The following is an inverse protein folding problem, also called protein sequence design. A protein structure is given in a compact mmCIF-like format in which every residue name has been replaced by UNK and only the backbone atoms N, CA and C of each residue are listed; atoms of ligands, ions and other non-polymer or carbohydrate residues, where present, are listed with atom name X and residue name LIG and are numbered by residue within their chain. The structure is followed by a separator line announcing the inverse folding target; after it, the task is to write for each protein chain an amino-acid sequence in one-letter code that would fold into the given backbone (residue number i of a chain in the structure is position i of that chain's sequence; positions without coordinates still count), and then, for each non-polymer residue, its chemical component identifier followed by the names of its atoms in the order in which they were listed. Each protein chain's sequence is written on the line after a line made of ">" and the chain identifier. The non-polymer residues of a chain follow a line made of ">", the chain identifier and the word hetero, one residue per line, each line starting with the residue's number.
data_IF_046411651358
#
_entry.id   IF_046411651358
#
_cell.length_a   1.000
_cell.length_b   1.000
_cell.length_c   1.000
_cell.angle_alpha   90.00
_cell.angle_beta   90.00
_cell.angle_gamma   90.00
#
_symmetry.space_group_name_H-M   'P 1'
#
loop_
_entity.id
_entity.type
_entity.pdbx_description
1 polymer ?
#
# COMPACT_ATOMS: atom_id res chain seq x y z
N UNK A 1 8.22 -1.42 16.28
CA UNK A 1 7.77 -1.37 14.57
C UNK A 1 7.11 -2.18 14.58
N UNK A 2 6.05 -1.16 13.54
CA UNK A 2 4.64 -2.18 12.99
C UNK A 2 4.67 -2.75 11.98
N UNK A 3 4.38 -3.96 11.61
CA UNK A 3 4.36 -5.05 10.22
C UNK A 3 3.19 -4.93 9.79
N UNK A 4 3.21 -5.29 8.46
CA UNK A 4 2.23 -5.44 7.75
C UNK A 4 2.37 -6.81 6.41
N UNK A 5 1.38 -7.48 5.92
CA UNK A 5 1.64 -8.33 4.82
C UNK A 5 1.06 -7.56 4.03
N UNK A 6 1.44 -7.65 2.84
CA UNK A 6 1.86 -7.09 1.89
C UNK A 6 1.50 -8.68 0.10
N UNK A 7 0.33 -8.48 -0.49
CA UNK A 7 0.64 -9.65 -1.47
C UNK A 7 0.04 -8.56 -3.10
N UNK A 8 0.16 -9.47 -3.39
CA UNK A 8 0.37 -9.60 -4.95
C UNK A 8 -0.69 -10.76 -5.90
N UNK A 9 -1.72 -10.48 -5.83
CA UNK A 9 -2.72 -10.96 -6.05
C UNK A 9 -3.37 -11.75 -7.75
N UNK A 10 -2.57 -11.13 -8.15
CA UNK A 10 -2.01 -11.17 -9.66
C UNK A 10 -1.35 -11.99 -10.08
N UNK A 11 -0.55 -12.20 -8.97
CA UNK A 11 0.30 -13.27 -9.21
C UNK A 11 0.00 -15.06 -9.25
N UNK A 12 -1.60 -14.73 -8.92
CA UNK A 12 -2.24 -16.22 -8.50
C UNK A 12 -3.21 -16.46 -7.76
N UNK A 13 -3.63 -15.55 -7.62
CA UNK A 13 -4.60 -15.89 -5.76
C UNK A 13 -6.13 -15.72 -6.24
N UNK A 14 -6.72 -16.37 -5.85
CA UNK A 14 -7.71 -16.35 -5.70
C UNK A 14 -8.53 -15.54 -4.64
N UNK A 15 -9.92 -14.98 -4.18
CA UNK A 15 -10.35 -13.94 -2.94
C UNK A 15 -10.03 -15.20 -2.31
N UNK A 16 -10.28 -16.85 -1.71
CA UNK A 16 -10.40 -17.33 -0.72
C UNK A 16 -8.95 -17.74 -0.44
N UNK A 17 -7.78 -17.51 -0.76
CA UNK A 17 -6.58 -17.43 -0.63
C UNK A 17 -6.12 -15.53 0.11
N UNK A 18 -6.46 -15.05 -0.32
CA UNK A 18 -6.45 -13.69 0.55
C UNK A 18 -7.21 -14.00 1.79
N UNK A 19 -8.64 -14.33 1.65
CA UNK A 19 -9.02 -14.22 3.44
C UNK A 19 -8.54 -15.11 3.96
N UNK A 20 -7.80 -15.82 3.94
CA UNK A 20 -7.48 -16.99 4.89
C UNK A 20 -5.62 -15.75 5.20
N UNK A 21 -5.38 -15.69 4.30
CA UNK A 21 -4.19 -14.90 4.75
C UNK A 21 -4.21 -13.85 5.06
N UNK A 22 -5.24 -12.92 5.13
CA UNK A 22 -5.51 -11.88 5.89
C UNK A 22 -6.24 -12.18 7.35
N UNK A 23 -7.14 -12.95 7.58
CA UNK A 23 -7.49 -13.70 8.96
C UNK A 23 -6.09 -13.56 9.53
N UNK A 24 -5.42 -14.71 8.89
CA UNK A 24 -3.82 -15.61 9.77
C UNK A 24 -3.85 -14.47 10.34
N UNK A 25 -3.32 -13.43 9.55
CA UNK A 25 -2.53 -12.47 9.47
C UNK A 25 -3.31 -11.47 10.90
N UNK A 26 -4.05 -11.19 10.75
CA UNK A 26 -5.26 -10.66 11.91
C UNK A 26 -4.61 -11.82 13.42
N UNK A 27 -4.77 -12.87 13.08
CA UNK A 27 -5.06 -13.88 14.42
C UNK A 27 -3.26 -14.11 14.94
N UNK A 28 -2.31 -13.27 14.17
CA UNK A 28 -1.05 -13.30 14.07
C UNK A 28 -0.07 -11.70 14.57
N UNK A 29 -1.42 -10.88 14.58
CA UNK A 29 -1.12 -9.64 15.69
C UNK A 29 -0.75 -8.59 14.37
N UNK A 30 -0.80 -9.28 13.44
CA UNK A 30 0.36 -8.07 12.35
C UNK A 30 -1.05 -6.90 12.35
N UNK A 31 -0.03 -5.61 12.22
CA UNK A 31 -1.15 -3.92 12.13
C UNK A 31 -1.64 -4.22 10.99
N UNK A 32 -1.45 -4.63 9.90
CA UNK A 32 -2.27 -4.23 8.45
C UNK A 32 -2.04 -5.30 7.45
N UNK A 33 -2.97 -5.65 6.29
CA UNK A 33 -3.26 -6.20 5.34
C UNK A 33 -3.54 -5.75 4.54
N UNK A 34 -2.06 -5.32 3.34
CA UNK A 34 -2.03 -4.61 1.95
C UNK A 34 -1.91 -5.78 1.05
N UNK A 35 -2.82 -5.15 0.17
CA UNK A 35 -2.41 -5.72 -1.71
C UNK A 35 -2.05 -4.82 -2.50
N UNK A 36 -0.86 -5.34 -3.80
CA UNK A 36 -1.21 -4.30 -4.90
C UNK A 36 -2.61 -4.20 -5.48
N UNK A 37 -3.04 -3.41 -6.45
CA UNK A 37 -3.79 -3.08 -7.50
C UNK A 37 -3.45 -3.36 -8.64
N UNK A 38 -3.32 -4.57 -9.08
CA UNK A 38 -2.90 -5.09 -10.62
C UNK A 38 -4.00 -5.82 -11.51
N UNK A 39 -4.05 -5.73 -12.98
CA UNK A 39 -4.96 -6.54 -13.31
C UNK A 39 -4.23 -7.53 -14.16
N UNK A 40 -2.72 -7.43 -14.27
CA UNK A 40 -1.68 -8.80 -14.90
C UNK A 40 -0.37 -9.05 -14.36
N UNK A 41 -0.86 -10.04 -14.33
CA UNK A 41 0.71 -10.89 -13.79
C UNK A 41 2.10 -10.26 -14.23
N UNK A 42 3.00 -10.27 -13.82
CA UNK A 42 4.15 -9.91 -14.15
C UNK A 42 4.95 -11.10 -14.37
N UNK A 43 4.91 -12.00 -13.27
CA UNK A 43 6.28 -12.83 -13.31
C UNK A 43 5.62 -14.28 -13.45
N UNK A 44 4.43 -14.58 -13.61
CA UNK A 44 3.51 -16.35 -13.37
C UNK A 44 2.27 -16.07 -14.81
N UNK A 45 2.03 -16.99 -14.71
CA UNK A 45 0.53 -16.86 -15.56
C UNK A 45 -0.22 -16.35 -15.31
N UNK A 46 -0.66 -16.17 -13.85
CA UNK A 46 -1.88 -15.11 -13.65
C UNK A 46 -2.77 -15.99 -12.87
N UNK A 47 -2.88 -17.17 -13.24
CA UNK A 47 -3.71 -18.06 -12.67
C UNK A 47 -4.36 -17.88 -11.08
N UNK A 48 -6.12 -17.63 -11.09
CA UNK A 48 -6.87 -17.95 -11.70
C UNK A 48 -7.40 -16.67 -12.37
N UNK A 49 -6.57 -15.50 -12.41
CA UNK A 49 -6.98 -13.99 -12.69
C UNK A 49 -6.99 -12.91 -11.87
N UNK A 50 -6.58 -12.01 -12.22
CA UNK A 50 -6.57 -11.34 -11.05
C UNK A 50 -8.20 -10.68 -10.01
N UNK A 51 -7.62 -9.98 -9.22
CA UNK A 51 -9.19 -9.58 -8.21
C UNK A 51 -9.04 -8.01 -8.01
N UNK A 52 -10.34 -7.87 -7.77
CA UNK A 52 -10.26 -5.77 -8.01
C UNK A 52 -10.09 -5.76 -6.78
N UNK A 53 -8.88 -4.71 -6.78
CA UNK A 53 -8.68 -4.21 -5.15
C UNK A 53 -9.76 -4.08 -4.15
N UNK A 54 -10.45 -3.21 -4.47
CA UNK A 54 -11.86 -2.28 -3.55
C UNK A 54 -12.52 -3.22 -3.46
N UNK A 55 -13.15 -3.77 -4.66
CA UNK A 55 -13.88 -5.27 -3.80
C UNK A 55 -13.11 -6.22 -2.99
N UNK A 56 -12.53 -6.63 -3.00
CA UNK A 56 -11.60 -8.02 -2.03
C UNK A 56 -11.37 -6.57 -0.76
N UNK A 57 -10.54 -5.65 -0.64
CA UNK A 57 -11.33 -5.38 0.58
C UNK A 57 -11.88 -4.76 1.13
N UNK A 58 -13.32 -4.51 0.58
CA UNK A 58 -14.37 -4.03 1.14
C UNK A 58 -15.03 -5.29 1.62
N UNK A 59 -15.02 -6.62 0.92
CA UNK A 59 -14.92 -7.80 1.65
C UNK A 59 -14.23 -8.54 2.77
N UNK A 60 -13.07 -8.09 2.29
CA UNK A 60 -12.21 -8.49 3.96
C UNK A 60 -12.68 -7.33 4.95
N UNK A 61 -13.14 -6.29 5.11
CA UNK A 61 -13.34 -5.29 5.88
C UNK A 61 -14.29 -6.09 6.94
N UNK A 62 -15.25 -6.80 6.08
CA UNK A 62 -16.10 -7.33 6.96
C UNK A 62 -15.99 -8.58 7.71
N UNK A 63 -14.91 -9.00 7.58
CA UNK A 63 -14.52 -10.94 7.56
C UNK A 63 -13.66 -10.81 8.76
N UNK A 64 -12.69 -9.42 8.95
CA UNK A 64 -11.64 -9.16 10.06
C UNK A 64 -12.54 -7.92 11.04
N UNK A 65 -11.83 -8.28 11.86
CA UNK A 65 -12.91 -7.07 13.08
C UNK A 65 -11.39 -6.31 13.83
N UNK A 66 -10.18 -5.95 13.33
CA UNK A 66 -8.97 -5.26 14.27
C UNK A 66 -7.90 -4.90 12.95
N UNK A 67 -7.43 -6.00 12.25
CA UNK A 67 -6.28 -5.23 10.91
C UNK A 67 -6.92 -4.54 10.03
N UNK A 68 -6.32 -3.60 9.75
CA UNK A 68 -5.90 -2.50 8.69
C UNK A 68 -5.76 -3.15 7.58
N UNK A 69 -6.63 -2.20 6.61
CA UNK A 69 -6.77 -2.83 5.30
C UNK A 69 -6.45 -2.09 4.03
N UNK A 70 -5.68 -2.33 3.17
CA UNK A 70 -5.10 -0.83 2.23
C UNK A 70 -5.07 -1.56 0.56
N UNK A 71 -4.32 -0.71 -0.02
CA UNK A 71 -3.63 -0.65 -1.39
C UNK A 71 -2.23 -0.41 -0.80
N UNK A 72 -1.15 -1.04 -1.83
CA UNK A 72 0.03 -0.59 -1.91
C UNK A 72 0.33 -1.02 -3.22
N UNK A 73 0.51 0.01 -4.14
CA UNK A 73 -0.40 1.20 -4.11
C UNK A 73 -1.80 0.80 -5.05
N UNK A 74 -2.89 1.70 -5.09
CA UNK A 74 -3.50 1.83 -6.36
C UNK A 74 -3.11 2.88 -7.25
N UNK A 75 -3.20 2.40 -8.85
CA UNK A 75 -3.13 3.48 -9.55
C UNK A 75 -3.94 4.68 -9.86
N UNK A 76 -3.48 5.98 -10.03
CA UNK A 76 -4.16 6.98 -10.20
C UNK A 76 -5.04 6.77 -12.00
N UNK A 77 -4.29 5.97 -12.49
CA UNK A 77 -4.79 5.78 -14.21
C UNK A 77 -6.36 4.30 -14.21
N UNK A 78 -6.54 4.04 -12.87
CA UNK A 78 -7.53 3.14 -13.61
C UNK A 78 -8.82 3.60 -12.72
N UNK A 79 -9.14 4.43 -12.16
CA UNK A 79 -10.30 5.01 -11.31
C UNK A 79 -10.37 6.36 -11.71
N UNK A 80 -11.88 6.46 -11.72
CA UNK A 80 -11.60 8.47 -11.54
C UNK A 80 -11.81 8.43 -10.33
N UNK A 81 -11.61 9.94 -9.61
CA UNK A 81 -11.47 10.16 -8.11
C UNK A 81 -12.90 9.97 -7.64
N UNK A 82 -13.68 10.91 -8.06
CA UNK A 82 -14.66 10.60 -7.34
C UNK A 82 -15.23 9.27 -7.21
N UNK A 83 -15.51 8.24 -8.00
CA UNK A 83 -16.05 6.77 -7.71
C UNK A 83 -15.49 6.37 -7.17
N UNK A 84 -13.83 6.70 -7.02
CA UNK A 84 -12.56 6.32 -5.90
C UNK A 84 -12.62 6.65 -4.56
N UNK A 85 -12.95 7.54 -4.54
CA UNK A 85 -13.64 7.93 -3.13
C UNK A 85 -14.64 7.79 -2.19
N UNK A 86 -16.13 7.43 -3.54
CA UNK A 86 -16.65 6.78 -2.75
C UNK A 86 -16.50 5.74 -1.90
N UNK A 87 -15.68 4.04 -3.64
CA UNK A 87 -15.41 3.26 -2.63
C UNK A 87 -14.53 2.82 -1.70
N UNK A 88 -13.32 3.80 -1.57
CA UNK A 88 -12.95 4.02 -0.29
C UNK A 88 -13.78 4.63 0.93
N UNK A 89 -14.58 4.95 0.70
CA UNK A 89 -14.94 5.76 2.09
C UNK A 89 -16.13 4.69 2.78
N UNK A 90 -16.60 3.86 1.49
CA UNK A 90 -18.30 3.04 1.80
C UNK A 90 -17.44 1.92 2.42
N UNK A 91 -15.85 1.39 1.97
CA UNK A 91 -15.11 0.25 2.59
C UNK A 91 -14.49 0.44 4.03
N UNK A 92 -14.03 2.02 4.31
CA UNK A 92 -13.73 2.19 5.61
C UNK A 92 -15.37 2.58 6.23
N UNK A 93 -16.34 2.67 6.04
CA UNK A 93 -17.52 2.41 6.99
C UNK A 93 -17.42 1.01 7.49
N UNK A 94 -17.59 0.69 6.60
CA UNK A 94 -17.72 -1.20 6.61
C UNK A 94 -16.62 -1.91 7.44
N UNK A 95 -15.35 -1.34 7.54
CA UNK A 95 -14.17 -1.81 8.34
C UNK A 95 -14.28 -1.27 9.82
N UNK A 96 -15.40 -0.27 10.32
CA UNK A 96 -15.24 0.81 10.99
C UNK A 96 -13.97 1.38 11.30
N UNK A 97 -13.82 2.11 10.31
CA UNK A 97 -12.33 2.57 10.03
C UNK A 97 -10.95 2.55 10.17
N UNK A 98 -10.69 1.47 9.51
CA UNK A 98 -9.58 0.79 9.13
C UNK A 98 -8.99 0.73 8.06
N UNK A 99 -9.31 1.04 7.02
CA UNK A 99 -9.04 1.59 5.12
C UNK A 99 -8.17 2.58 5.45
N UNK A 100 -7.17 1.70 4.56
CA UNK A 100 -6.15 3.18 4.06
C UNK A 100 -6.31 3.13 2.45
N UNK A 101 -5.92 4.14 2.32
CA UNK A 101 -5.77 4.18 0.91
C UNK A 101 -4.04 4.93 0.50
N UNK A 102 -3.64 3.80 -0.31
CA UNK A 102 -2.17 3.99 -0.80
C UNK A 102 -2.54 4.19 -2.35
N UNK A 103 -2.04 5.52 -2.99
CA UNK A 103 -2.26 5.68 -4.01
C UNK A 103 -0.94 6.75 -5.03
N UNK A 104 -0.98 5.75 -6.27
CA UNK A 104 0.76 6.41 -7.26
C UNK A 104 0.29 6.67 -8.59
N UNK A 105 1.06 6.95 -9.03
CA UNK A 105 1.35 7.76 -10.98
C UNK A 105 0.84 6.45 -11.43
N UNK A 106 0.97 4.74 -11.38
CA UNK A 106 0.84 3.82 -12.13
C UNK A 106 2.53 3.84 -12.97
N UNK A 107 2.96 2.91 -13.30
CA UNK A 107 4.13 2.12 -13.84
C UNK A 107 3.74 0.86 -14.79
N UNK A 108 2.85 0.15 -14.78
CA UNK A 108 3.02 -1.14 -15.42
C UNK A 108 2.05 -0.80 -16.80
N UNK A 109 2.76 -0.21 -17.81
CA UNK A 109 2.08 -0.19 -18.83
C UNK A 109 1.24 -1.47 -19.63
N UNK A 110 1.55 -2.64 -19.50
CA UNK A 110 1.13 -3.71 -20.03
C UNK A 110 -0.28 -3.97 -19.60
N UNK A 111 -0.38 -4.00 -18.25
CA UNK A 111 -2.04 -3.80 -18.21
C UNK A 111 -3.04 -2.43 -18.62
N UNK A 112 -2.41 -1.80 -18.45
CA UNK A 112 -3.32 -1.01 -19.38
C UNK A 112 -3.73 -1.21 -20.82
N UNK A 113 -2.90 -1.52 -21.98
CA UNK A 113 -3.27 -2.08 -22.97
C UNK A 113 -3.63 -3.59 -22.66
N UNK A 114 -3.72 -4.55 -22.06
CA UNK A 114 -4.43 -5.44 -21.87
C UNK A 114 -5.62 -5.27 -21.69
N UNK A 115 -6.37 -4.10 -20.76
CA UNK A 115 -7.68 -3.90 -20.15
C UNK A 115 -8.46 -2.42 -20.79
N UNK A 116 -7.51 -2.30 -22.01
CA UNK A 116 -7.75 -0.81 -22.30
C UNK A 116 -8.61 0.17 -21.51
N UNK A 117 -7.25 0.24 -20.69
CA UNK A 117 -7.06 1.79 -19.99
C UNK A 117 -5.82 2.53 -20.47
N UNK A 118 -6.46 4.02 -20.46
CA UNK A 118 -5.60 4.75 -21.17
C UNK A 118 -4.38 4.99 -19.74
N UNK A 119 -2.99 4.99 -21.06
CA UNK A 119 -1.70 5.25 -20.13
C UNK A 119 -0.82 6.30 -20.79
N UNK A 120 -1.31 7.66 -20.18
CA UNK A 120 -0.72 8.76 -20.17
C UNK A 120 1.07 8.81 -20.42
N UNK A 121 1.81 9.39 -20.78
CA UNK A 121 2.89 9.89 -19.85
C UNK A 121 2.85 10.03 -18.93
N UNK A 122 4.31 10.30 -18.21
CA UNK A 122 4.63 10.06 -16.89
C UNK A 122 3.92 11.60 -16.40
N UNK A 123 4.04 12.48 -17.09
CA UNK A 123 3.90 13.70 -16.96
C UNK A 123 2.54 14.04 -16.23
N UNK A 124 2.04 13.53 -17.14
CA UNK A 124 0.29 13.62 -16.86
C UNK A 124 -0.02 12.56 -15.93
N UNK A 125 0.75 11.10 -15.90
CA UNK A 125 -0.03 10.39 -15.00
C UNK A 125 0.28 11.50 -13.42
N UNK A 126 1.23 12.33 -12.97
CA UNK A 126 1.52 12.60 -11.98
C UNK A 126 0.94 13.93 -12.15
N UNK A 127 0.12 14.92 -13.19
CA UNK A 127 -0.72 15.72 -12.99
C UNK A 127 -2.36 15.43 -12.79
N UNK A 128 -2.28 13.96 -13.24
CA UNK A 128 -3.89 13.11 -12.67
C UNK A 128 -3.48 12.91 -11.22
N UNK A 129 -2.68 12.42 -11.11
CA UNK A 129 -2.85 11.59 -9.47
C UNK A 129 -2.46 13.08 -8.26
N UNK A 130 -1.96 14.28 -8.67
CA UNK A 130 -2.12 15.30 -7.69
C UNK A 130 -3.49 15.95 -7.80
N UNK A 131 -4.22 16.16 -8.73
CA UNK A 131 -5.94 16.02 -8.72
C UNK A 131 -6.62 15.38 -7.98
N UNK A 132 -6.08 13.88 -8.16
CA UNK A 132 -7.12 12.93 -7.20
C UNK A 132 -6.61 12.95 -6.08
N UNK A 133 -5.83 13.17 -5.85
CA UNK A 133 -5.60 13.41 -4.49
C UNK A 133 -6.02 14.68 -3.53
N UNK A 134 -6.18 15.56 -4.47
CA UNK A 134 -6.95 17.36 -4.07
C UNK A 134 -8.51 16.59 -4.05
N UNK A 135 -8.83 16.06 -5.02
CA UNK A 135 -10.34 15.30 -4.93
C UNK A 135 -10.77 14.65 -3.84
N UNK A 136 -10.16 13.84 -3.87
CA UNK A 136 -10.59 12.44 -2.62
C UNK A 136 -10.12 13.24 -1.21
N UNK A 137 -9.22 13.56 -1.06
CA UNK A 137 -9.03 14.24 0.46
C UNK A 137 -10.20 15.72 0.38
N UNK A 138 -10.35 16.52 -0.70
CA UNK A 138 -11.76 17.31 -0.66
C UNK A 138 -12.72 17.11 -0.25
N UNK A 139 -13.19 15.97 -0.86
CA UNK A 139 -14.64 14.99 -0.98
C UNK A 139 -14.57 14.92 0.45
N UNK A 140 -13.68 13.98 1.10
CA UNK A 140 -13.78 13.30 2.48
C UNK A 140 -13.85 14.85 3.62
N UNK A 141 -13.22 15.63 3.42
CA UNK A 141 -12.98 16.61 4.29
C UNK A 141 -13.93 17.29 4.27
N UNK A 142 -15.13 17.70 3.25
CA UNK A 142 -15.85 18.86 2.89
C UNK A 142 -16.88 18.66 4.06
N UNK A 143 -17.46 19.42 4.96
CA UNK A 143 -19.02 19.41 5.94
C UNK A 143 -20.05 18.81 5.35
N UNK A 144 -20.52 17.74 6.14
CA UNK A 144 -21.85 17.19 5.80
C UNK A 144 -22.61 18.70 5.71
N UNK A 145 -23.80 18.15 4.20
CA UNK A 145 -24.36 20.12 3.77
C UNK A 145 -23.73 20.58 3.04
N UNK A 146 -22.52 20.77 2.89
CA UNK A 146 -21.45 21.86 2.10
C UNK A 146 -21.75 20.60 0.97
N UNK A 147 -21.22 21.76 -0.54
CA UNK A 147 -20.69 21.12 -1.61
C UNK A 147 -19.60 21.31 -1.94
N UNK A 148 -19.12 20.91 -2.51
CA UNK A 148 -17.22 20.24 -3.22
C UNK A 148 -17.30 20.58 -4.60
N UNK A 149 -16.83 21.65 -5.34
CA UNK A 149 -16.40 22.05 -6.63
C UNK A 149 -14.79 22.10 -6.71
N UNK A 150 -14.31 21.26 -7.47
CA UNK A 150 -12.74 21.45 -8.37
C UNK A 150 -12.83 21.85 -9.64
N UNK A 151 -11.97 22.45 -9.92
CA UNK A 151 -11.68 22.45 -11.62
C UNK A 151 -10.38 22.91 -12.22
N UNK A 152 -9.70 21.52 -12.51
CA UNK A 152 -8.41 20.89 -13.22
C UNK A 152 -8.28 21.34 -13.85
N UNK A 153 -6.95 20.59 -14.84
CA UNK A 153 -7.13 20.41 -16.04
C UNK A 153 -7.71 19.30 -16.51
N UNK A 154 -7.49 17.83 -15.96
CA UNK A 154 -7.67 16.87 -16.26
C UNK A 154 -9.25 16.37 -15.37
N UNK A 155 -9.53 16.93 -14.05
CA UNK A 155 -10.78 16.39 -13.33
C UNK A 155 -11.70 17.91 -13.26
N UNK A 156 -13.15 17.60 -13.19
CA UNK A 156 -13.56 18.61 -12.56
C UNK A 156 -15.11 17.64 -12.14
N UNK A 157 -15.25 18.70 -10.91
CA UNK A 157 -16.31 18.46 -9.81
C UNK A 157 -17.29 19.82 -10.00
N UNK A 158 -18.36 19.49 -9.51
CA UNK A 158 -19.41 20.69 -9.72
C UNK A 158 -20.94 20.27 -8.74
N UNK A 159 -20.39 20.99 -7.69
CA UNK A 159 -21.82 21.23 -6.52
C UNK A 159 -21.59 19.55 -5.70
N UNK A 160 -20.73 18.90 -5.75
CA UNK A 160 -20.84 17.14 -5.56
C UNK A 160 -21.17 17.23 -4.24
N UNK A 161 -22.26 16.97 -2.90
CA UNK A 161 -22.52 16.31 -1.98
C UNK A 161 -21.70 15.82 -1.18
N UNK A 162 -20.41 15.61 -1.93
CA UNK A 162 -19.08 15.02 -0.66
C UNK A 162 -19.52 14.12 -0.15
N UNK A 163 -20.41 12.82 -0.40
CA UNK A 163 -20.86 11.82 0.63
C UNK A 163 -20.99 10.67 -0.42
N UNK A 164 -20.50 9.20 0.31
CA UNK A 164 -20.41 9.05 1.69
C UNK A 164 -19.20 9.56 2.76
N UNK A 165 -19.28 9.72 3.52
CA UNK A 165 -18.39 10.08 4.68
C UNK A 165 -17.54 8.98 5.11
N UNK A 166 -16.44 9.12 4.73
CA UNK A 166 -15.83 7.97 5.59
C UNK A 166 -15.66 8.11 7.27
N UNK A 167 -16.05 6.27 7.72
CA UNK A 167 -15.67 6.63 9.29
C UNK A 167 -14.14 7.21 10.16
N UNK A 168 -13.66 7.46 9.55
CA UNK A 168 -12.52 7.91 9.78
C UNK A 168 -12.67 9.38 9.85
N UNK A 169 -12.30 10.36 10.80
CA UNK A 169 -11.69 11.78 10.41
C UNK A 169 -10.35 12.36 10.54
N UNK A 170 -9.84 13.34 9.42
CA UNK A 170 -10.77 13.55 8.37
C UNK A 170 -11.23 12.80 6.94
N UNK A 171 -10.40 11.28 7.30
CA UNK A 171 -11.03 10.54 5.76
C UNK A 171 -9.71 9.52 6.62
N UNK A 172 -9.37 8.33 5.59
CA UNK A 172 -8.62 7.07 5.70
C UNK A 172 -7.45 7.77 5.49
N UNK A 173 -6.34 6.97 6.01
CA UNK A 173 -5.09 7.59 5.95
C UNK A 173 -4.05 7.33 4.87
N UNK A 174 -3.70 8.13 3.73
CA UNK A 174 -2.92 8.32 2.21
C UNK A 174 -1.90 7.79 2.24
N UNK A 175 -1.17 6.77 1.77
CA UNK A 175 -0.36 6.08 1.50
C UNK A 175 0.54 6.79 -0.19
N UNK A 176 1.72 7.20 0.10
CA UNK A 176 2.10 7.42 -1.40
C UNK A 176 3.29 6.66 -1.55
N UNK A 177 3.67 6.06 -2.29
CA UNK A 177 4.91 5.06 -2.46
C UNK A 177 5.52 5.52 -3.85
N UNK A 178 7.04 5.30 -3.51
CA UNK A 178 8.05 5.33 -4.66
C UNK A 178 9.43 6.24 -4.88
N UNK A 179 10.31 5.92 -5.83
CA UNK A 179 12.02 6.34 -5.09
C UNK A 179 12.05 7.80 -6.37
N UNK A 180 10.74 8.50 -7.02
CA UNK A 180 10.95 9.41 -7.76
C UNK A 180 11.67 10.65 -6.96
N UNK A 181 12.85 11.67 -7.66
CA UNK A 181 13.09 12.54 -6.79
C UNK A 181 12.74 13.75 -6.65
N UNK A 182 12.01 14.17 -7.47
CA UNK A 182 10.97 15.63 -7.14
C UNK A 182 9.32 14.87 -6.96
N UNK A 183 8.51 14.71 -7.57
CA UNK A 183 7.20 15.21 -7.66
C UNK A 183 6.76 13.97 -6.70
N UNK A 184 7.57 13.35 -6.60
CA UNK A 184 6.37 11.69 -5.47
C UNK A 184 7.05 12.69 -3.91
N UNK A 185 8.05 13.15 -3.74
CA UNK A 185 8.09 13.97 -1.82
C UNK A 185 7.83 15.18 -2.31
N UNK A 186 7.02 15.53 -3.37
CA UNK A 186 6.19 17.20 -3.05
C UNK A 186 4.93 16.76 -2.60
N UNK A 187 4.49 15.68 -3.50
CA UNK A 187 3.03 15.23 -3.11
C UNK A 187 2.83 14.41 -1.80
N UNK A 188 3.94 13.74 -1.71
CA UNK A 188 3.91 12.77 -0.26
C UNK A 188 3.94 13.56 0.98
N UNK A 189 4.67 14.92 0.70
CA UNK A 189 4.67 16.48 1.90
C UNK A 189 3.39 16.84 1.48
N UNK A 190 2.88 16.93 1.17
CA UNK A 190 1.71 17.67 0.98
C UNK A 190 0.02 17.07 1.41
N UNK A 191 0.17 15.63 0.96
CA UNK A 191 -1.41 15.00 0.99
C UNK A 191 -0.98 13.74 1.95
N UNK A 192 0.23 12.71 2.39
CA UNK A 192 0.64 12.04 2.74
C UNK A 192 0.48 11.43 4.03
N UNK A 193 -0.17 10.79 4.75
CA UNK A 193 0.06 10.57 6.27
C UNK A 193 1.33 9.90 6.00
N UNK A 194 1.76 8.51 4.95
CA UNK A 194 2.77 7.79 5.56
C UNK A 194 3.35 7.77 3.71
N UNK A 195 4.45 7.43 3.68
CA UNK A 195 5.24 7.07 2.51
C UNK A 195 6.20 5.86 2.44
N UNK A 196 5.93 5.72 1.48
CA UNK A 196 6.73 4.22 1.38
C UNK A 196 7.75 4.06 0.35
N UNK A 197 9.03 3.30 0.75
CA UNK A 197 9.87 3.02 0.02
C UNK A 197 9.91 1.69 -0.51
N UNK A 198 9.52 0.58 -1.91
CA UNK A 198 9.34 -0.23 -2.68
C UNK A 198 11.02 -0.66 -2.99
N UNK A 199 10.79 -1.64 -2.08
CA UNK A 199 12.17 -2.79 -3.07
C UNK A 199 13.50 -2.26 -3.53
N UNK A 200 13.98 -0.84 -2.63
CA UNK A 200 15.36 -0.46 -2.14
C UNK A 200 16.42 -0.81 -1.17
N UNK A 201 17.40 -0.82 -1.47
CA UNK A 201 18.20 -0.95 -0.64
C UNK A 201 18.40 0.04 0.48
N UNK A 202 19.13 -0.42 1.75
CA UNK A 202 18.85 0.81 2.65
C UNK A 202 19.56 2.22 2.62
N UNK A 203 20.56 2.10 1.64
CA UNK A 203 21.15 3.30 1.20
C UNK A 203 20.35 4.09 0.35
N UNK A 204 19.86 3.57 -0.72
CA UNK A 204 18.73 3.89 -1.49
C UNK A 204 17.44 5.06 -0.71
N UNK A 205 17.22 3.82 0.02
CA UNK A 205 16.06 4.21 0.86
C UNK A 205 16.05 5.83 2.18
N UNK A 206 17.49 5.43 2.20
CA UNK A 206 17.77 6.92 3.10
C UNK A 206 17.72 7.79 2.06
N UNK A 207 18.28 7.91 1.07
CA UNK A 207 18.39 8.95 -0.05
C UNK A 207 17.40 9.42 -0.25
N UNK A 208 15.88 8.52 -0.31
CA UNK A 208 14.98 9.10 -0.53
C UNK A 208 14.25 9.55 0.49
N UNK A 209 14.37 9.39 1.91
CA UNK A 209 13.26 9.44 2.85
C UNK A 209 14.17 10.93 3.14
N UNK A 210 15.14 10.88 3.09
CA UNK A 210 15.83 12.37 3.03
C UNK A 210 15.43 13.53 2.05
N UNK A 211 14.87 12.89 0.72
CA UNK A 211 14.03 14.05 0.28
C UNK A 211 12.59 14.43 0.64
N UNK A 212 12.29 13.06 1.14
CA UNK A 212 10.65 13.61 1.17
C UNK A 212 10.61 14.60 2.65
N UNK A 213 11.88 14.20 3.85
CA UNK A 213 11.64 15.08 4.84
C UNK A 213 12.13 16.54 4.87
N UNK A 214 13.09 16.53 3.27
CA UNK A 214 13.53 18.53 3.14
C UNK A 214 12.10 18.43 2.07
N UNK A 215 11.39 17.86 1.63
CA UNK A 215 10.44 18.52 0.77
C UNK A 215 9.30 18.61 2.00
N UNK A 216 9.04 18.08 3.19
CA UNK A 216 8.20 18.49 4.45
C UNK A 216 8.19 19.71 4.91
N UNK A 217 10.01 19.68 5.51
CA UNK A 217 10.35 21.16 6.14
C UNK A 217 9.64 22.35 4.87
N UNK A 218 10.32 22.28 3.26
CA UNK A 218 10.31 23.59 2.44
C UNK A 218 8.78 24.03 2.49
N UNK A 219 7.71 22.44 2.76
CA UNK A 219 5.93 23.04 2.47
C UNK A 219 5.73 22.91 3.62
N UNK A 220 6.68 23.30 4.75
CA UNK A 220 6.37 23.79 6.41
C UNK A 220 5.31 22.54 7.42
N UNK A 221 5.48 21.43 6.71
CA UNK A 221 4.64 20.72 7.31
C UNK A 221 5.13 20.49 8.98
N UNK A 222 3.74 20.54 9.53
CA UNK A 222 4.18 20.82 11.08
C UNK A 222 3.83 19.38 11.59
N UNK A 223 2.57 18.17 10.44
CA UNK A 223 2.55 16.49 11.51
C UNK A 223 3.74 15.84 11.16
N UNK A 224 4.57 15.13 12.15
CA UNK A 224 5.51 14.21 10.68
C UNK A 224 4.59 13.15 9.89
N UNK A 225 5.28 12.99 8.75
CA UNK A 225 5.30 12.27 8.19
C UNK A 225 5.66 10.47 8.20
N UNK A 226 4.62 9.52 8.78
CA UNK A 226 5.54 8.08 8.51
C UNK A 226 6.11 7.58 7.50
N UNK A 227 7.27 7.28 7.99
CA UNK A 227 8.08 6.85 7.19
C UNK A 227 7.55 5.09 7.03
N UNK A 228 8.04 4.58 5.72
CA UNK A 228 8.00 2.51 5.55
C UNK A 228 8.86 2.52 4.47
N UNK A 229 8.87 0.71 4.25
CA UNK A 229 9.57 0.03 3.26
C UNK A 229 9.20 -1.03 2.94
N UNK A 230 8.96 -1.25 1.82
CA UNK A 230 8.03 -2.91 1.81
C UNK A 230 8.89 -3.35 0.59
N UNK A 231 9.38 -5.07 1.28
CA UNK A 231 10.41 -5.85 0.76
C UNK A 231 9.80 -7.26 0.76
N UNK A 232 10.17 -8.10 -0.68
CA UNK A 232 9.87 -9.66 -0.38
C UNK A 232 10.58 -10.25 0.56
N UNK A 233 10.04 -11.27 1.20
CA UNK A 233 10.02 -11.93 2.43
C UNK A 233 10.58 -13.18 2.32
N UNK A 234 11.43 -14.00 2.64
CA UNK A 234 11.85 -15.70 2.91
C UNK A 234 12.44 -15.46 3.89
N UNK A 235 11.43 -15.84 5.49
CA UNK A 235 12.35 -16.04 6.54
C UNK A 235 12.00 -17.52 6.80
N UNK A 236 12.80 -18.35 7.73
CA UNK A 236 12.72 -19.66 7.92
C UNK A 236 13.28 -19.74 9.67
N UNK A 237 13.10 -20.74 10.40
CA UNK A 237 13.59 -20.66 11.63
C UNK A 237 14.82 -21.38 11.20
N UNK A 238 15.34 -22.20 10.90
CA UNK A 238 16.64 -22.76 9.98
C UNK A 238 17.14 -22.41 8.81
N UNK A 239 18.31 -21.85 8.10
CA UNK A 239 18.81 -21.46 7.11
C UNK A 239 17.89 -22.46 6.21
N UNK A 240 17.99 -23.86 6.41
CA UNK A 240 17.50 -24.49 4.97
C UNK A 240 16.55 -24.49 4.84
N UNK A 241 15.24 -23.96 5.87
CA UNK A 241 13.88 -23.32 5.66
C UNK A 241 13.56 -22.04 4.92
N UNK A 242 14.46 -20.94 5.38
CA UNK A 242 14.79 -19.68 4.52
C UNK A 242 15.21 -20.33 3.10
N UNK A 243 15.83 -20.87 2.80
CA UNK A 243 16.86 -21.43 1.42
C UNK A 243 15.46 -21.76 0.64
N UNK A 244 14.19 -23.06 1.17
CA UNK A 244 13.79 -23.52 0.59
C UNK A 244 12.58 -22.63 0.29
N UNK A 245 12.20 -21.80 1.14
CA UNK A 245 11.11 -20.57 1.25
C UNK A 245 11.19 -19.40 -0.23
N UNK A 246 12.42 -18.53 -0.08
CA UNK A 246 13.48 -18.43 -1.60
C UNK A 246 13.16 -18.47 -2.69
N UNK A 247 13.43 -20.08 -2.85
CA UNK A 247 13.69 -21.08 -3.80
C UNK A 247 11.89 -21.04 -4.40
N UNK A 248 11.41 -21.55 -3.60
CA UNK A 248 9.73 -21.49 -4.18
C UNK A 248 9.07 -20.38 -4.81
N UNK A 249 9.98 -19.26 -4.59
CA UNK A 249 9.25 -17.84 -4.63
C UNK A 249 10.52 -17.30 -5.83
N UNK A 250 10.99 -18.35 -6.13
CA UNK A 250 12.34 -17.68 -7.68
C UNK A 250 13.01 -17.32 -7.32
N UNK A 251 14.01 -17.36 -5.96
CA UNK A 251 14.89 -16.58 -5.38
C UNK A 251 14.48 -15.34 -5.18
N UNK A 252 13.22 -14.34 -5.23
CA UNK A 252 13.22 -13.09 -5.37
C UNK A 252 12.99 -12.48 -3.87
N UNK A 253 13.55 -13.02 -2.74
CA UNK A 253 13.68 -12.72 -1.53
C UNK A 253 14.60 -11.51 -1.22
N UNK A 254 14.05 -10.14 -0.94
CA UNK A 254 14.84 -9.07 -0.59
C UNK A 254 15.37 -9.45 0.67
N UNK A 255 14.53 -9.50 1.39
CA UNK A 255 15.33 -9.84 3.00
C UNK A 255 14.83 -11.49 3.71
N UNK A 256 16.22 -12.23 3.63
CA UNK A 256 15.80 -13.47 3.69
C UNK A 256 16.60 -14.37 4.71
N UNK A 257 16.33 -15.17 5.46
CA UNK A 257 17.65 -15.69 6.86
C UNK A 257 16.44 -16.67 7.83
N UNK A 258 17.18 -16.80 8.54
CA UNK A 258 16.93 -16.82 9.75
C UNK A 258 16.23 -15.54 10.52
N UNK A 259 15.05 -16.13 11.58
CA UNK A 259 14.94 -14.49 12.58
C UNK A 259 15.55 -13.93 12.60
N UNK A 260 16.58 -13.71 13.68
CA UNK A 260 17.83 -13.00 13.86
C UNK A 260 18.26 -12.06 12.29
N UNK A 261 18.75 -12.71 11.55
CA UNK A 261 19.50 -12.34 10.37
C UNK A 261 18.14 -11.42 9.44
N UNK A 262 16.68 -11.58 10.04
CA UNK A 262 15.84 -10.92 9.12
C UNK A 262 15.67 -9.81 9.95
N UNK A 263 15.61 -9.60 11.07
CA UNK A 263 15.51 -8.27 12.27
C UNK A 263 16.69 -7.68 12.15
N UNK A 264 17.83 -8.39 12.01
CA UNK A 264 19.01 -7.30 11.76
C UNK A 264 18.76 -6.61 10.18
N UNK A 265 18.43 -7.52 9.05
CA UNK A 265 18.03 -6.55 7.88
C UNK A 265 16.72 -5.60 7.95
N UNK A 266 15.93 -5.87 8.50
CA UNK A 266 14.91 -4.88 9.20
C UNK A 266 14.96 -3.73 10.21
N UNK A 267 15.86 -4.31 11.19
CA UNK A 267 15.90 -3.03 11.86
C UNK A 267 17.12 -1.72 11.45
N UNK A 268 17.84 -2.43 10.09
CA UNK A 268 18.44 -1.01 9.37
C UNK A 268 17.47 0.16 8.91
N UNK A 269 16.01 -0.89 8.32
CA UNK A 269 15.35 0.45 7.75
C UNK A 269 15.12 1.39 8.95
N UNK A 270 14.45 0.69 10.00
CA UNK A 270 14.17 1.22 11.23
C UNK A 270 15.05 2.77 11.88
N UNK A 271 16.39 2.05 12.10
CA UNK A 271 17.74 3.01 11.89
C UNK A 271 17.69 4.31 11.38
N UNK A 272 17.32 4.08 9.69
CA UNK A 272 16.71 5.64 9.44
C UNK A 272 15.35 6.25 9.01
N UNK A 273 14.72 5.78 10.43
CA UNK A 273 13.37 6.25 11.10
C UNK A 273 12.21 5.24 10.00
N UNK A 274 12.02 4.48 9.68
CA UNK A 274 11.10 3.72 9.17
C UNK A 274 10.22 3.26 10.42
N UNK A 275 8.86 3.19 10.62
CA UNK A 275 8.18 2.75 11.91
C UNK A 275 7.12 1.99 11.22
N UNK A 276 7.07 1.61 10.40
CA UNK A 276 6.54 0.72 9.71
C UNK A 276 6.91 -0.11 8.45
N UNK A 277 6.68 -1.84 8.42
CA UNK A 277 7.24 -2.65 7.42
C UNK A 277 6.46 -3.71 6.76
N UNK A 278 6.28 -3.41 5.41
CA UNK A 278 5.57 -4.34 4.71
C UNK A 278 5.99 -5.62 4.41
N UNK A 279 5.72 -6.35 4.63
CA UNK A 279 6.36 -7.61 4.55
C UNK A 279 5.62 -8.53 3.32
N UNK A 280 5.88 -8.23 1.98
CA UNK A 280 5.80 -9.06 0.66
C UNK A 280 5.99 -10.64 0.78
N UNK A 281 4.52 -11.18 0.96
CA UNK A 281 4.79 -12.73 0.56
C UNK A 281 4.12 -13.31 -0.44
N UNK A 282 4.83 -13.72 -1.43
CA UNK A 282 4.61 -14.49 -2.59
C UNK A 282 4.25 -15.44 -2.47
N UNK A 283 4.41 -16.72 -1.89
CA UNK A 283 3.96 -18.04 -1.92
C UNK A 283 2.20 -17.98 -0.62
N UNK A 284 1.28 -17.34 -1.18
CA UNK A 284 0.23 -17.22 0.26
C UNK A 284 -0.28 -18.43 0.76
N UNK A 285 -0.13 -19.87 -0.10
CA UNK A 285 -0.21 -21.15 0.69
C UNK A 285 0.34 -21.57 1.87
N UNK A 286 1.55 -20.64 2.34
CA UNK A 286 2.29 -21.12 3.43
C UNK A 286 2.16 -19.98 4.72
N UNK A 287 1.08 -20.43 5.55
CA UNK A 287 0.70 -19.24 6.57
C UNK A 287 1.55 -19.73 7.32
N UNK A 288 2.49 -20.65 7.61
CA UNK A 288 3.38 -20.40 8.76
C UNK A 288 4.29 -19.71 8.56
N UNK A 289 4.89 -18.99 7.49
CA UNK A 289 5.50 -18.35 7.14
C UNK A 289 5.21 -16.78 7.98
N UNK A 290 4.12 -16.66 8.09
CA UNK A 290 3.38 -15.81 9.10
C UNK A 290 3.69 -15.74 10.00
N UNK A 291 3.19 -17.28 10.98
CA UNK A 291 3.70 -17.57 12.16
C UNK A 291 4.98 -17.20 12.17
N UNK A 292 5.75 -17.72 11.71
CA UNK A 292 7.54 -17.45 11.80
C UNK A 292 7.53 -16.00 12.19
N UNK A 293 7.38 -14.77 11.18
CA UNK A 293 7.17 -13.65 11.70
C UNK A 293 6.81 -13.26 12.91
N UNK A 294 5.19 -13.26 12.66
CA UNK A 294 4.83 -13.24 14.12
C UNK A 294 5.31 -13.40 15.55
N UNK A 295 5.67 -14.54 15.04
CA UNK A 295 6.43 -15.09 16.84
C UNK A 295 7.76 -15.02 17.59
N UNK A 296 9.03 -14.87 15.92
CA UNK A 296 10.12 -15.12 16.07
C UNK A 296 10.76 -14.13 15.44
N UNK A 297 10.29 -13.21 14.66
CA UNK A 297 10.79 -11.56 13.77
C UNK A 297 9.94 -10.49 14.43
N UNK A 298 8.38 -10.24 14.93
CA UNK A 298 8.28 -9.47 15.38
C UNK A 298 8.56 -8.61 16.83
N UNK A 299 8.89 -9.51 18.02
CA UNK A 299 8.89 -9.27 19.02
C UNK A 299 10.08 -8.34 19.22
N UNK A 300 10.78 -9.30 18.22
CA UNK A 300 12.42 -8.44 18.23
C UNK A 300 12.65 -6.80 17.58
N UNK A 301 11.83 -6.94 17.03
CA UNK A 301 12.16 -5.71 16.24
C UNK A 301 11.53 -4.45 17.33
N UNK A 302 12.03 -2.73 17.13
CA UNK A 302 11.93 -1.96 17.83
C UNK A 302 10.80 -1.24 17.77
#
# INVERSE_FOLDING_TARGET
>A
MRLCVFTEPQEGASYDDLRKVAQRAEECGFDGFFRSDHFLSMDTEGLPGPTEAWLTLAALSVQTSRIRLGTLVSSATFRLPGPLAVAVAQADQMSGGRIELGLGAGWFGAEHTAYGIPFPPVGERFDRLEEQLEIITGLWRTPVGERFTFQGDHYQLSDSPALPKPAQTPGPPVIIGGAGPKRTPALAARYADEFNVPFRTVEETHTVYERVREACATQGRATPIVLSAAHTVACGRTPAEAKARNERIGGRAHVTGTPAEVVDQIGRYAELGASRFFLQFLDLSDLDHLDVFASEVAPQLP
#
